data_IF_622618095726
#
_entry.id   IF_622618095726
#
_cell.length_a   1.000
_cell.length_b   1.000
_cell.length_c   1.000
_cell.angle_alpha   90.00
_cell.angle_beta   90.00
_cell.angle_gamma   90.00
#
_symmetry.space_group_name_H-M   'P 1'
#
loop_
_entity.id
_entity.type
_entity.pdbx_description
1 polymer ?
#
# COMPACT_ATOMS: atom_id res chain seq x y z
N UNK A 1 -41.03 -31.05 38.05
CA UNK A 1 -40.40 -30.01 37.79
C UNK A 1 -38.69 -30.35 37.09
N UNK A 2 -37.92 -31.34 37.44
CA UNK A 2 -37.01 -31.68 36.58
C UNK A 2 -37.18 -32.06 34.87
N UNK A 3 -38.18 -32.49 34.62
CA UNK A 3 -38.34 -31.98 32.79
C UNK A 3 -38.17 -30.85 32.19
N UNK A 4 -38.93 -29.75 32.89
CA UNK A 4 -38.97 -28.45 32.37
C UNK A 4 -37.42 -27.44 32.48
N UNK A 5 -36.48 -27.76 33.15
CA UNK A 5 -35.42 -27.84 33.60
C UNK A 5 -34.33 -28.49 32.27
N UNK A 6 -34.52 -29.41 31.96
CA UNK A 6 -33.62 -30.06 31.13
C UNK A 6 -34.47 -29.53 29.76
N UNK A 7 -35.28 -29.56 29.51
CA UNK A 7 -35.61 -28.55 28.07
C UNK A 7 -35.37 -26.70 27.91
N UNK A 8 -35.16 -26.28 29.05
CA UNK A 8 -34.50 -24.82 29.01
C UNK A 8 -33.19 -25.09 28.70
N UNK A 9 -32.57 -26.06 29.29
CA UNK A 9 -31.23 -26.38 29.07
C UNK A 9 -30.58 -26.66 27.54
N UNK A 10 -31.09 -27.85 27.48
CA UNK A 10 -31.32 -28.16 25.81
C UNK A 10 -31.32 -27.01 24.65
N UNK A 11 -32.52 -26.26 24.59
CA UNK A 11 -32.77 -25.44 24.36
C UNK A 11 -31.58 -24.23 23.96
N UNK A 12 -31.11 -23.55 25.35
CA UNK A 12 -30.07 -22.73 25.62
C UNK A 12 -28.73 -23.00 24.72
N UNK A 13 -28.86 -24.50 25.23
CA UNK A 13 -27.42 -25.26 24.44
C UNK A 13 -27.40 -25.03 23.04
N UNK A 14 -28.60 -25.18 22.34
CA UNK A 14 -28.64 -24.94 20.93
C UNK A 14 -28.26 -23.84 20.43
N UNK A 15 -28.89 -22.94 21.17
CA UNK A 15 -29.05 -21.43 20.89
C UNK A 15 -27.65 -20.55 20.92
N UNK A 16 -26.75 -21.21 21.96
CA UNK A 16 -25.11 -21.03 22.03
C UNK A 16 -24.60 -21.70 21.17
N UNK A 17 -24.76 -22.90 20.31
CA UNK A 17 -24.02 -23.60 19.75
C UNK A 17 -24.54 -22.64 18.00
N UNK A 18 -26.05 -22.39 18.18
CA UNK A 18 -26.18 -21.42 16.74
C UNK A 18 -25.13 -20.25 16.59
N UNK A 19 -25.05 -19.98 17.68
CA UNK A 19 -24.61 -18.27 18.45
C UNK A 19 -22.73 -18.38 17.29
N UNK A 20 -22.44 -19.67 18.02
CA UNK A 20 -20.92 -19.85 17.74
C UNK A 20 -20.39 -20.29 16.46
N UNK A 21 -21.82 -20.97 15.52
CA UNK A 21 -21.56 -21.44 14.33
C UNK A 21 -21.81 -19.88 13.69
N UNK A 22 -22.74 -18.94 14.07
CA UNK A 22 -22.88 -18.06 13.23
C UNK A 22 -21.82 -16.93 13.73
N UNK A 23 -20.81 -17.13 14.64
CA UNK A 23 -19.93 -15.89 14.69
C UNK A 23 -18.70 -16.47 13.83
N UNK A 24 -18.71 -17.90 13.81
CA UNK A 24 -17.23 -18.31 12.42
C UNK A 24 -17.85 -17.74 11.34
N UNK A 25 -18.77 -18.46 10.58
CA UNK A 25 -19.29 -18.09 9.71
C UNK A 25 -19.38 -16.54 9.07
N UNK A 26 -19.63 -16.02 9.46
CA UNK A 26 -19.57 -14.21 9.92
C UNK A 26 -17.93 -14.17 9.86
N UNK A 27 -17.04 -14.53 10.70
CA UNK A 27 -15.35 -14.66 10.53
C UNK A 27 -14.55 -14.69 9.11
N UNK A 28 -15.51 -15.79 8.14
CA UNK A 28 -14.37 -16.45 7.28
C UNK A 28 -14.56 -15.92 6.17
N UNK A 29 -15.73 -15.00 5.69
CA UNK A 29 -15.72 -13.71 4.70
C UNK A 29 -15.27 -12.60 5.14
N UNK A 30 -15.05 -12.24 6.77
CA UNK A 30 -13.99 -10.88 6.48
C UNK A 30 -12.55 -11.52 6.83
N UNK A 31 -11.86 -12.64 7.21
CA UNK A 31 -10.63 -13.58 7.06
C UNK A 31 -10.67 -13.40 5.38
N UNK A 32 -11.22 -13.82 4.88
CA UNK A 32 -10.97 -14.23 2.94
C UNK A 32 -11.50 -12.73 2.15
N UNK A 33 -12.32 -11.87 2.74
CA UNK A 33 -12.28 -10.55 2.19
C UNK A 33 -11.34 -9.47 2.23
N UNK A 34 -9.77 -9.59 2.98
CA UNK A 34 -8.74 -8.94 2.90
C UNK A 34 -8.12 -9.17 1.31
N UNK A 35 -8.75 -8.86 0.33
CA UNK A 35 -8.25 -8.83 -0.89
C UNK A 35 -6.43 -9.28 -0.75
N UNK A 36 -6.23 -10.50 -1.15
CA UNK A 36 -4.82 -10.86 -1.18
C UNK A 36 -4.13 -9.47 -1.54
N UNK A 37 -3.03 -8.85 -1.42
CA UNK A 37 -1.88 -8.71 -1.61
C UNK A 37 -1.34 -9.60 -2.86
N UNK A 38 -1.62 -9.25 -4.31
CA UNK A 38 -1.17 -10.15 -5.16
C UNK A 38 0.03 -9.75 -5.86
N UNK A 39 0.85 -10.61 -6.14
CA UNK A 39 2.31 -10.98 -6.84
C UNK A 39 1.59 -10.61 -8.43
N UNK A 40 2.50 -9.45 -9.54
CA UNK A 40 2.34 -9.05 -10.98
C UNK A 40 3.44 -9.36 -11.60
N UNK A 41 3.36 -9.78 -12.57
CA UNK A 41 4.37 -9.98 -13.35
C UNK A 41 5.21 -8.75 -13.88
N UNK A 42 3.98 -7.74 -14.39
CA UNK A 42 4.18 -6.40 -15.59
C UNK A 42 3.73 -5.27 -14.78
N UNK A 43 3.29 -4.15 -15.51
CA UNK A 43 2.90 -2.89 -14.63
C UNK A 43 1.72 -3.26 -16.00
N UNK A 44 1.62 -4.20 -16.93
CA UNK A 44 0.47 -3.84 -18.23
C UNK A 44 -0.52 -4.69 -17.33
N UNK A 45 0.17 -6.20 -16.85
CA UNK A 45 -0.85 -7.17 -16.41
C UNK A 45 -1.96 -6.60 -15.20
N UNK A 46 -0.91 -5.54 -13.70
CA UNK A 46 -1.70 -4.91 -13.39
C UNK A 46 -2.89 -4.06 -13.89
N UNK A 47 -2.76 -2.78 -15.04
CA UNK A 47 -3.45 -2.18 -15.25
C UNK A 47 -4.62 -3.61 -15.93
N UNK A 48 -4.39 -4.36 -16.95
CA UNK A 48 -5.79 -5.31 -17.31
C UNK A 48 -6.21 -5.63 -16.08
N UNK A 49 -6.07 -6.41 -14.82
CA UNK A 49 -6.83 -6.62 -13.65
C UNK A 49 -7.22 -5.78 -13.09
N UNK A 50 -6.69 -4.71 -12.23
CA UNK A 50 -7.06 -3.98 -12.14
C UNK A 50 -7.80 -2.87 -12.66
N UNK A 51 -8.82 -2.15 -12.59
CA UNK A 51 -9.63 -1.23 -13.19
C UNK A 51 -9.36 -0.01 -12.66
N UNK A 52 -7.84 0.29 -12.53
CA UNK A 52 -7.88 1.93 -12.13
C UNK A 52 -7.41 2.64 -13.27
N UNK A 53 -8.07 4.15 -12.89
CA UNK A 53 -8.12 5.38 -13.90
C UNK A 53 -6.63 5.53 -14.52
N UNK A 54 -5.96 4.75 -14.12
CA UNK A 54 -4.22 5.34 -14.15
C UNK A 54 -3.04 4.59 -13.12
N UNK A 55 -1.92 3.80 -13.31
CA UNK A 55 -0.92 3.68 -12.77
C UNK A 55 0.09 5.01 -12.98
N UNK A 56 0.32 5.12 -12.07
CA UNK A 56 1.68 6.20 -11.97
C UNK A 56 2.83 5.33 -12.04
N UNK A 57 3.79 5.54 -13.18
CA UNK A 57 4.75 5.04 -13.34
C UNK A 57 6.16 5.86 -14.04
N UNK A 58 7.06 5.84 -13.21
CA UNK A 58 7.98 7.79 -13.62
C UNK A 58 8.59 7.35 -15.03
N UNK A 59 8.62 8.53 -15.82
CA UNK A 59 8.83 8.39 -16.75
C UNK A 59 10.52 8.56 -16.87
N UNK A 60 10.96 9.29 -15.94
CA UNK A 60 12.29 9.38 -15.65
C UNK A 60 12.94 8.58 -14.31
N UNK A 61 13.31 7.75 -15.16
CA UNK A 61 14.46 6.55 -14.03
C UNK A 61 15.80 7.07 -13.68
N UNK A 62 15.96 7.17 -11.83
CA UNK A 62 17.72 7.92 -12.12
C UNK A 62 18.19 6.13 -12.11
N UNK A 63 19.95 6.57 -12.87
CA UNK A 63 20.67 5.07 -13.21
C UNK A 63 20.85 4.84 -11.90
N UNK A 64 20.69 4.88 -10.70
CA UNK A 64 21.28 4.02 -9.34
C UNK A 64 19.81 3.11 -9.06
N UNK A 65 18.77 3.14 -9.92
CA UNK A 65 17.82 2.40 -9.45
C UNK A 65 17.53 1.09 -11.21
N UNK A 66 17.75 -0.11 -10.61
CA UNK A 66 17.16 -0.98 -11.53
C UNK A 66 15.52 -1.24 -12.10
N UNK A 67 15.49 -0.96 -13.63
CA UNK A 67 14.28 -1.56 -14.28
C UNK A 67 14.26 -2.59 -14.73
N UNK A 68 13.35 -3.62 -15.06
CA UNK A 68 12.13 -3.36 -14.46
C UNK A 68 11.88 -3.57 -12.71
N UNK A 69 10.52 -2.87 -12.58
CA UNK A 69 10.58 -3.52 -10.80
C UNK A 69 10.73 -4.47 -10.66
N UNK A 70 11.27 -4.85 -9.36
CA UNK A 70 11.66 -5.89 -8.66
C UNK A 70 9.93 -6.77 -8.31
N UNK A 71 9.69 -6.23 -7.86
CA UNK A 71 8.21 -6.61 -7.30
C UNK A 71 6.80 -5.64 -8.01
N UNK A 72 6.16 -5.96 -8.17
CA UNK A 72 4.96 -5.55 -8.21
C UNK A 72 3.94 -5.92 -7.38
N UNK A 73 3.06 -4.99 -6.23
CA UNK A 73 1.75 -6.33 -5.29
C UNK A 73 0.77 -5.15 -5.59
N UNK A 74 -0.25 -5.82 -6.21
CA UNK A 74 -1.22 -5.18 -5.80
C UNK A 74 -2.81 -5.99 -5.52
N UNK A 75 -3.92 -5.14 -5.47
CA UNK A 75 -4.90 -5.81 -4.80
C UNK A 75 -6.55 -4.45 -5.38
N UNK A 76 -7.47 -5.10 -5.26
CA UNK A 76 -8.61 -4.36 -6.06
C UNK A 76 -9.48 -4.12 -4.89
N UNK A 77 -9.44 -5.22 -3.96
CA UNK A 77 -10.61 -5.44 -2.47
C UNK A 77 -9.50 -5.26 -1.58
N UNK A 78 -10.15 -4.79 -0.45
CA UNK A 78 -11.35 -3.85 -0.41
C UNK A 78 -11.46 -2.23 -0.98
N UNK A 79 -10.21 -2.19 -1.40
CA UNK A 79 -9.74 -0.81 -2.00
C UNK A 79 -8.97 -1.09 -3.14
N UNK A 80 -8.78 -0.21 -3.91
CA UNK A 80 -7.37 -0.33 -5.15
C UNK A 80 -6.17 0.14 -4.49
N UNK A 81 -5.15 -0.96 -4.92
CA UNK A 81 -3.97 -0.34 -4.32
C UNK A 81 -2.65 -1.11 -5.26
N UNK A 82 -1.65 -0.92 -5.23
CA UNK A 82 -0.44 -0.99 -5.74
C UNK A 82 0.90 -0.44 -5.35
N UNK A 83 1.77 -1.30 -5.48
CA UNK A 83 2.86 -1.02 -4.73
C UNK A 83 4.00 -1.52 -5.51
N UNK A 84 4.88 -0.38 -5.98
CA UNK A 84 6.14 -1.10 -7.07
C UNK A 84 7.51 -1.06 -6.18
N UNK A 85 8.21 -1.65 -6.14
CA UNK A 85 9.07 -2.07 -5.60
C UNK A 85 10.81 -2.14 -6.34
N UNK A 86 11.78 -1.18 -6.53
CA UNK A 86 13.01 -1.22 -7.44
C UNK A 86 13.89 -1.35 -6.44
N UNK A 87 15.22 -2.64 -7.11
CA UNK A 87 15.92 -2.44 -6.36
C UNK A 87 17.29 -1.25 -6.74
N UNK A 88 17.95 -0.75 -6.17
CA UNK A 88 19.20 0.42 -5.79
C UNK A 88 19.84 -1.05 -6.49
N UNK A 89 20.72 -0.33 -7.97
CA UNK A 89 21.49 -1.03 -8.94
C UNK A 89 23.11 -1.07 -7.98
N UNK A 90 23.86 -0.89 -7.06
CA UNK A 90 24.95 -1.20 -6.47
C UNK A 90 24.59 -1.85 -5.39
N UNK A 91 23.63 -1.66 -4.48
CA UNK A 91 23.59 -2.75 -3.20
C UNK A 91 22.78 -3.59 -3.75
N UNK A 92 21.61 -4.11 -4.15
CA UNK A 92 20.88 -4.77 -4.78
C UNK A 92 19.20 -5.05 -3.74
N UNK A 93 19.54 -3.61 -2.90
CA UNK A 93 18.06 -3.65 -1.61
C UNK A 93 17.21 -2.87 -2.79
N UNK A 94 16.35 -2.86 -1.79
CA UNK A 94 15.00 -2.08 -2.54
C UNK A 94 15.47 -0.88 -2.14
N UNK A 95 15.40 0.32 -3.00
CA UNK A 95 15.74 1.39 -2.64
C UNK A 95 14.67 2.56 -3.36
N UNK A 96 13.50 2.12 -3.95
CA UNK A 96 12.53 3.34 -4.87
C UNK A 96 11.34 2.08 -4.15
N UNK A 97 10.27 2.87 -3.61
CA UNK A 97 8.94 1.81 -3.51
C UNK A 97 8.22 2.95 -3.92
N UNK A 98 7.34 2.91 -4.99
CA UNK A 98 6.02 3.53 -5.52
C UNK A 98 4.87 3.22 -4.99
N UNK A 99 4.14 3.61 -4.42
CA UNK A 99 2.78 3.56 -3.37
C UNK A 99 1.29 4.33 -4.21
N UNK A 100 0.36 3.43 -4.53
CA UNK A 100 -1.42 4.07 -5.15
C UNK A 100 -2.00 3.42 -4.49
N UNK A 101 -2.73 4.08 -3.46
CA UNK A 101 -3.41 3.76 -2.21
C UNK A 101 -4.97 4.26 -2.79
N UNK A 102 -6.05 4.19 -2.48
CA UNK A 102 -7.06 4.64 -2.03
C UNK A 102 -7.23 5.82 -0.79
N UNK A 103 -7.67 6.68 -1.38
CA UNK A 103 -7.74 8.01 -0.31
C UNK A 103 -8.03 7.70 0.79
N UNK A 104 -9.26 7.05 1.16
CA UNK A 104 -9.70 6.36 2.30
C UNK A 104 -9.56 5.35 3.11
N UNK A 105 -8.56 4.87 2.34
CA UNK A 105 -8.26 3.47 2.74
C UNK A 105 -7.35 3.99 4.31
N UNK A 106 -7.90 3.02 4.77
CA UNK A 106 -7.09 3.12 6.30
C UNK A 106 -5.50 1.88 6.24
N UNK A 107 -4.75 1.92 5.40
CA UNK A 107 -3.86 0.86 5.43
C UNK A 107 -2.89 2.00 4.74
N UNK A 108 -1.79 1.25 5.87
CA UNK A 108 -0.15 1.58 5.32
C UNK A 108 0.73 0.46 4.56
N UNK A 109 0.90 0.32 3.98
CA UNK A 109 1.95 -1.17 3.17
C UNK A 109 3.06 -1.61 3.72
N UNK A 110 3.37 -2.65 4.50
CA UNK A 110 4.36 -2.69 5.18
C UNK A 110 5.51 -2.90 4.12
N UNK A 111 6.89 -2.40 4.12
CA UNK A 111 7.69 -2.03 2.63
C UNK A 111 8.96 -1.89 3.11
N UNK A 112 9.91 -2.54 2.61
CA UNK A 112 11.56 -2.44 3.13
C UNK A 112 11.82 -0.63 3.32
N UNK A 113 11.71 0.05 3.16
CA UNK A 113 11.37 1.75 2.88
C UNK A 113 10.54 2.52 4.14
N UNK A 114 10.57 1.15 5.36
CA UNK A 114 10.08 1.56 6.71
C UNK A 114 10.77 2.97 7.12
N UNK A 115 10.07 3.98 6.99
CA UNK A 115 10.12 4.89 8.01
C UNK A 115 10.24 4.97 9.58
N UNK A 116 11.53 5.24 10.33
CA UNK A 116 11.70 4.89 11.62
C UNK A 116 11.81 6.18 12.06
N UNK A 117 12.11 7.38 11.52
CA UNK A 117 12.53 8.69 12.40
C UNK A 117 12.30 9.57 11.40
N UNK A 118 11.16 10.84 10.97
CA UNK A 118 11.30 11.89 10.40
C UNK A 118 12.13 12.84 11.70
N UNK A 119 12.78 13.36 10.40
CA UNK A 119 13.92 14.38 10.34
C UNK A 119 13.59 16.11 10.03
N UNK A 120 12.96 15.82 9.24
CA UNK A 120 12.68 16.75 8.34
C UNK A 120 11.03 17.11 7.48
N UNK A 121 10.15 17.66 7.65
CA UNK A 121 8.88 17.68 6.89
C UNK A 121 8.80 19.18 6.54
N UNK A 122 8.19 19.32 5.10
CA UNK A 122 7.98 20.40 4.36
C UNK A 122 7.22 20.11 3.17
N UNK A 123 6.10 20.83 2.67
CA UNK A 123 5.67 21.40 1.70
C UNK A 123 6.65 21.63 0.62
N UNK A 124 6.16 20.61 -0.23
CA UNK A 124 6.85 21.24 -1.94
C UNK A 124 5.49 21.03 -3.19
N UNK A 125 5.58 21.16 -4.00
CA UNK A 125 4.77 21.01 -5.13
C UNK A 125 5.17 20.68 -6.27
N UNK A 126 4.37 19.17 -6.62
CA UNK A 126 4.73 18.15 -7.90
C UNK A 126 4.10 18.80 -8.56
N UNK A 127 4.45 19.27 -10.25
CA UNK A 127 3.83 19.96 -10.90
C UNK A 127 2.68 21.29 -9.49
N UNK A 128 1.50 20.71 -10.30
CA UNK A 128 0.36 21.31 -9.66
C UNK A 128 -0.32 20.51 -8.30
N UNK A 129 0.38 19.80 -8.17
CA UNK A 129 0.37 19.33 -6.73
C UNK A 129 0.75 19.72 -5.40
N UNK A 130 0.15 19.86 -4.70
CA UNK A 130 0.82 20.43 -3.23
C UNK A 130 0.81 19.14 -2.91
N UNK A 131 2.36 18.50 -2.06
CA UNK A 131 3.05 17.51 -1.76
C UNK A 131 3.73 17.59 -0.39
N UNK A 132 3.39 16.25 0.60
CA UNK A 132 3.93 16.67 1.78
C UNK A 132 5.63 15.92 1.33
N UNK A 133 6.20 16.33 1.53
CA UNK A 133 8.20 16.11 1.76
C UNK A 133 8.33 15.55 3.24
N UNK A 134 9.03 14.59 3.30
CA UNK A 134 9.49 14.01 4.44
C UNK A 134 11.02 13.59 4.08
N UNK A 135 11.81 14.16 4.74
CA UNK A 135 13.01 13.36 4.84
C UNK A 135 13.63 12.49 6.19
N UNK A 136 14.12 11.45 6.31
CA UNK A 136 13.85 10.29 7.79
C UNK A 136 14.94 9.52 7.14
N UNK A 137 15.08 8.84 8.57
CA UNK A 137 16.10 7.56 8.82
C UNK A 137 14.34 6.33 8.49
N UNK A 138 15.16 5.98 7.75
CA UNK A 138 14.58 4.39 7.36
C UNK A 138 15.07 2.99 7.68
N UNK A 139 14.43 2.14 8.05
CA UNK A 139 15.43 0.47 8.42
C UNK A 139 16.44 0.68 9.78
N UNK A 140 17.86 -0.07 9.38
CA UNK A 140 19.05 0.07 9.94
C UNK A 140 19.20 1.40 9.88
N UNK A 141 18.80 2.79 10.23
CA UNK A 141 19.14 3.84 10.65
C UNK A 141 19.63 4.67 8.75
N UNK A 142 19.75 4.18 7.98
CA UNK A 142 19.56 4.54 6.72
C UNK A 142 18.72 5.76 6.21
N UNK A 143 19.61 6.76 5.69
CA UNK A 143 18.97 7.99 5.13
C UNK A 143 18.23 7.40 3.94
N UNK A 144 16.43 8.12 3.95
CA UNK A 144 15.38 7.96 3.02
C UNK A 144 14.90 9.41 2.57
N UNK A 145 13.91 9.67 1.68
CA UNK A 145 13.06 10.48 1.19
C UNK A 145 12.01 10.24 1.07
N UNK A 146 10.70 10.69 1.54
CA UNK A 146 9.39 10.42 0.56
C UNK A 146 8.58 11.87 0.23
N UNK A 147 7.76 11.51 -0.96
CA UNK A 147 6.97 12.41 -1.35
C UNK A 147 5.65 12.07 -1.68
N UNK A 148 4.71 12.84 -0.94
CA UNK A 148 3.59 11.91 -1.02
C UNK A 148 2.43 13.02 -1.32
N UNK A 149 1.43 13.18 -2.17
CA UNK A 149 0.16 13.81 -2.54
C UNK A 149 -0.83 13.55 -2.94
N UNK A 150 -1.75 14.12 -3.19
CA UNK A 150 -3.29 13.06 -3.29
C UNK A 150 -3.03 13.80 -4.93
N UNK A 151 -3.55 12.64 -5.46
CA UNK A 151 -4.62 13.04 -6.66
C UNK A 151 -5.77 12.06 -7.34
N UNK A 152 -7.13 12.97 -7.24
CA UNK A 152 -8.04 12.63 -7.52
C UNK A 152 -8.83 11.92 -6.15
N UNK A 153 -9.37 10.49 -6.94
CA UNK A 153 -9.34 9.44 -5.46
C UNK A 153 -8.25 8.36 -5.15
N UNK A 154 -6.84 8.84 -5.41
CA UNK A 154 -5.96 8.00 -4.78
C UNK A 154 -5.00 9.17 -4.24
N UNK A 155 -3.98 8.06 -3.01
CA UNK A 155 -2.70 8.86 -2.67
C UNK A 155 -1.48 8.60 -3.16
N UNK A 156 -0.87 8.76 -3.84
CA UNK A 156 0.34 8.52 -4.27
C UNK A 156 1.60 8.88 -2.84
N UNK A 157 2.59 7.81 -3.06
CA UNK A 157 3.54 7.68 -1.47
C UNK A 157 4.63 7.37 -2.96
N UNK A 158 5.54 8.62 -2.74
CA UNK A 158 7.27 7.55 -3.46
C UNK A 158 8.10 7.95 -2.35
N UNK A 159 8.91 7.04 -1.72
CA UNK A 159 9.64 6.56 -1.14
C UNK A 159 11.26 5.83 -1.97
N UNK A 160 12.31 6.39 -1.58
CA UNK A 160 13.48 6.30 -1.77
C UNK A 160 14.71 6.82 -0.68
N UNK A 161 15.93 5.73 -0.91
CA UNK A 161 17.26 5.99 0.00
C UNK A 161 17.89 7.48 -1.11
N UNK A 162 17.31 7.55 -2.48
CA UNK A 162 18.12 8.53 -2.92
C UNK A 162 17.86 10.31 -2.64
N UNK A 163 18.43 10.98 -2.90
CA UNK A 163 18.06 12.53 -2.05
C UNK A 163 16.62 13.16 -2.51
N UNK A 164 16.52 14.14 -1.85
CA UNK A 164 15.09 15.04 -1.72
C UNK A 164 15.40 15.77 -3.08
N UNK A 165 15.95 15.86 -4.00
CA UNK A 165 15.89 16.31 -5.12
C UNK A 165 15.75 15.49 -6.15
N UNK A 166 16.33 14.07 -6.33
CA UNK A 166 16.19 13.18 -6.88
C UNK A 166 14.91 12.46 -7.17
N UNK A 167 14.41 12.51 -6.06
CA UNK A 167 12.86 12.30 -5.52
C UNK A 167 12.03 12.89 -5.75
N UNK A 168 12.36 14.34 -5.90
CA UNK A 168 11.43 15.47 -6.71
C UNK A 168 11.07 15.11 -7.91
N UNK A 169 12.49 14.87 -8.88
CA UNK A 169 12.13 14.77 -10.19
C UNK A 169 11.65 13.57 -10.64
N UNK A 170 12.22 12.28 -9.96
CA UNK A 170 11.29 11.09 -9.67
C UNK A 170 9.71 11.35 -10.23
N UNK A 171 9.34 12.09 -8.94
CA UNK A 171 7.33 12.28 -8.53
C UNK A 171 7.10 13.17 -9.76
N UNK A 172 8.02 14.35 -10.10
CA UNK A 172 7.72 15.25 -11.10
C UNK A 172 6.97 14.50 -12.68
N UNK A 173 8.03 13.42 -12.98
CA UNK A 173 7.87 12.46 -14.34
C UNK A 173 6.98 11.76 -14.11
N UNK A 174 6.52 11.32 -12.88
CA UNK A 174 4.89 10.41 -12.92
C UNK A 174 3.82 11.09 -13.42
N UNK A 175 3.68 12.69 -13.11
CA UNK A 175 2.37 13.27 -13.27
C UNK A 175 2.67 14.02 -15.18
N UNK A 176 1.94 13.72 -15.84
CA UNK A 176 1.77 14.25 -16.77
C UNK A 176 1.85 15.94 -17.11
N UNK A 177 2.33 16.77 -18.06
CA UNK A 177 2.25 17.82 -18.02
C UNK A 177 0.52 18.24 -18.25
N UNK A 178 -0.28 19.38 -17.62
CA UNK A 178 -1.14 19.39 -18.07
C UNK A 178 -1.76 21.10 -18.73
#
# INVERSE_FOLDING_TARGET
MQKRWLAIFSFAATIILLIVLLKIMNWVPLAVQQGTLRHYRSIDEVESKLHFSTIYVPSFFPQNFSWPPAEILAQEKPFPMVIMQFKDRDSKRIGLVIEQVYVKAKYHPDTDLKITRIQRESTVFIKHWEARLVIALCGEGNPCTQVSWGSGTCRVTVRTTASPRDLIRIARSMVAEQ
#
